data_IF_577263503970
#
_entry.id   IF_577263503970
#
_cell.length_a   1.000
_cell.length_b   1.000
_cell.length_c   1.000
_cell.angle_alpha   90.00
_cell.angle_beta   90.00
_cell.angle_gamma   90.00
#
_symmetry.space_group_name_H-M   'P 1'
#
loop_
_entity.id
_entity.type
_entity.pdbx_description
1 polymer ?
#
# COMPACT_ATOMS: atom_id res chain seq x y z
N UNK A 1 17.07 24.23 -0.92
CA UNK A 1 16.05 23.16 -1.10
C UNK A 1 14.78 23.13 -0.10
N UNK A 2 13.46 23.20 -0.25
CA UNK A 2 12.40 23.18 0.73
C UNK A 2 11.70 22.02 0.40
N UNK A 3 11.03 21.63 1.19
CA UNK A 3 10.40 20.62 1.08
C UNK A 3 8.81 20.77 1.16
N UNK A 4 7.91 21.38 0.18
CA UNK A 4 6.49 21.53 0.07
C UNK A 4 5.57 21.02 0.70
N UNK A 5 5.75 19.74 -0.04
CA UNK A 5 4.78 18.88 0.64
C UNK A 5 5.43 17.15 1.04
N UNK A 6 4.59 16.65 1.97
CA UNK A 6 5.05 14.96 1.63
C UNK A 6 3.70 14.49 1.58
N UNK A 7 3.81 12.88 0.89
CA UNK A 7 2.96 12.39 0.13
C UNK A 7 3.45 11.17 0.31
N UNK A 8 1.89 10.48 0.84
CA UNK A 8 2.19 8.80 0.77
C UNK A 8 1.21 8.29 0.39
N UNK A 9 1.08 7.16 -0.80
CA UNK A 9 0.70 6.47 -1.28
C UNK A 9 0.48 4.91 -0.99
N UNK A 10 -0.88 4.55 -0.04
CA UNK A 10 -0.65 4.06 0.84
C UNK A 10 -0.97 2.33 -0.21
N UNK A 11 -1.82 2.19 -1.77
CA UNK A 11 -1.74 1.71 -2.35
C UNK A 11 -1.41 2.03 -3.92
N UNK A 12 -0.30 1.05 -4.16
CA UNK A 12 0.18 1.10 -5.64
C UNK A 12 -0.87 1.46 -6.45
N UNK A 13 -0.23 2.92 -7.00
CA UNK A 13 -1.18 2.80 -8.50
C UNK A 13 -2.83 3.91 -8.23
N UNK A 14 -2.79 3.99 -6.73
CA UNK A 14 -3.96 4.96 -6.22
C UNK A 14 -3.61 6.07 -6.06
N UNK A 15 -4.79 6.93 -5.77
CA UNK A 15 -4.51 8.38 -4.87
C UNK A 15 -3.92 8.05 -3.86
N UNK A 16 -2.75 9.14 -3.78
CA UNK A 16 -1.82 9.65 -2.34
C UNK A 16 -2.52 10.30 -1.52
N UNK A 17 -2.50 10.67 -0.53
CA UNK A 17 -2.70 11.44 1.17
C UNK A 17 -1.66 12.38 1.08
N UNK A 18 -1.71 13.47 1.37
CA UNK A 18 -1.51 14.56 1.60
C UNK A 18 -1.14 14.32 3.81
N UNK A 19 0.22 14.78 3.75
CA UNK A 19 0.75 14.21 5.30
C UNK A 19 0.20 16.09 5.97
N UNK A 20 0.14 16.62 5.29
CA UNK A 20 0.41 18.16 5.87
C UNK A 20 1.60 18.55 6.89
N UNK A 21 1.01 19.12 7.82
CA UNK A 21 2.47 19.39 8.75
C UNK A 21 2.42 18.63 9.63
N UNK A 22 1.70 17.24 9.80
CA UNK A 22 2.10 16.73 10.72
C UNK A 22 3.03 15.48 10.27
N UNK A 23 3.58 15.15 9.18
CA UNK A 23 3.89 14.30 8.29
C UNK A 23 4.05 12.63 8.33
N UNK A 24 5.01 12.08 7.88
CA UNK A 24 4.55 10.83 8.51
C UNK A 24 5.52 10.31 8.91
N UNK A 25 5.88 9.34 9.85
CA UNK A 25 6.91 8.25 10.00
C UNK A 25 8.08 7.58 9.32
N UNK A 26 8.98 7.67 9.00
CA UNK A 26 10.20 7.44 8.35
C UNK A 26 10.68 6.16 8.48
N UNK A 27 10.19 5.07 8.01
CA UNK A 27 11.01 3.61 8.28
C UNK A 27 12.06 3.27 7.15
N UNK A 28 12.47 2.19 7.61
CA UNK A 28 13.97 1.59 6.12
C UNK A 28 13.11 1.42 5.09
N UNK A 29 11.73 1.15 4.94
CA UNK A 29 11.17 0.92 3.53
C UNK A 29 10.37 2.13 3.13
N UNK A 30 10.74 3.29 3.27
CA UNK A 30 10.00 4.31 2.96
C UNK A 30 9.11 5.50 4.15
N UNK A 31 8.57 6.34 3.60
CA UNK A 31 7.29 6.61 4.32
C UNK A 31 6.37 5.83 4.89
N UNK A 32 5.89 5.82 6.14
CA UNK A 32 5.01 4.47 6.88
C UNK A 32 3.42 4.23 5.86
N UNK A 33 3.56 3.11 5.26
CA UNK A 33 2.26 2.46 4.64
C UNK A 33 2.65 2.96 3.41
N UNK A 34 3.21 3.62 2.71
CA UNK A 34 3.76 4.29 1.75
C UNK A 34 3.93 2.94 0.51
N UNK A 35 3.26 2.90 -0.34
CA UNK A 35 3.28 1.62 -1.33
C UNK A 35 3.18 -0.20 -0.85
N UNK A 36 2.24 0.43 0.84
CA UNK A 36 2.43 -0.54 1.95
C UNK A 36 1.42 -1.86 1.31
N UNK A 37 0.53 -1.55 0.16
CA UNK A 37 -0.51 -2.42 -0.44
C UNK A 37 -0.50 -2.63 -2.19
N UNK A 38 -0.80 -3.66 -2.57
CA UNK A 38 -0.85 -3.46 -3.97
C UNK A 38 -1.83 -3.79 -4.37
N UNK A 39 -2.62 -4.04 -5.78
CA UNK A 39 -3.43 -4.42 -6.21
C UNK A 39 -3.18 -5.20 -7.53
N UNK A 40 -3.66 -6.42 -7.31
CA UNK A 40 -2.64 -8.06 -8.43
C UNK A 40 -4.69 -8.33 -8.89
N UNK A 41 -4.08 -8.89 -9.85
CA UNK A 41 -5.23 -9.63 -10.77
C UNK A 41 -5.00 -11.93 -9.90
N UNK A 42 -6.32 -11.97 -9.73
CA UNK A 42 -6.35 -13.13 -8.89
C UNK A 42 -5.84 -14.06 -9.03
N UNK A 43 -6.02 -14.15 -10.27
CA UNK A 43 -5.18 -15.58 -10.99
C UNK A 43 -3.87 -15.40 -11.16
N UNK A 44 -3.12 -14.15 -11.47
CA UNK A 44 -1.67 -14.77 -11.65
C UNK A 44 -1.14 -13.87 -10.59
N UNK A 45 -1.38 -13.24 -10.27
CA UNK A 45 -1.03 -12.28 -8.75
C UNK A 45 0.28 -11.02 -9.66
N UNK A 46 0.02 -10.64 -10.67
CA UNK A 46 0.44 -9.83 -11.30
C UNK A 46 -0.01 -8.46 -10.81
N UNK A 47 0.71 -7.55 -10.56
CA UNK A 47 0.16 -6.30 -10.02
C UNK A 47 -0.46 -5.48 -11.55
N UNK A 48 -1.57 -5.17 -10.89
CA UNK A 48 -2.32 -3.91 -11.89
C UNK A 48 -1.76 -2.72 -11.90
N UNK A 49 -2.26 -1.60 -12.86
CA UNK A 49 -0.95 -0.38 -12.45
C UNK A 49 -2.61 0.48 -13.40
N UNK A 50 -1.95 2.14 -12.87
CA UNK A 50 -2.56 2.96 -13.35
C UNK A 50 -2.15 3.50 -14.44
N UNK A 51 -1.23 2.68 -15.36
CA UNK A 51 -1.15 2.86 -16.91
C UNK A 51 -1.71 2.09 -17.58
N UNK A 52 -1.96 0.61 -16.64
CA UNK A 52 -3.20 -0.06 -17.63
C UNK A 52 -4.56 0.34 -17.41
N UNK A 53 -4.88 0.10 -16.50
CA UNK A 53 -6.13 0.68 -15.42
C UNK A 53 -6.24 2.05 -15.01
N UNK A 54 -6.35 3.24 -16.20
CA UNK A 54 -6.43 4.23 -15.40
C UNK A 54 -7.73 4.63 -14.33
N UNK A 55 -8.46 3.97 -14.24
CA UNK A 55 -9.47 3.95 -13.05
C UNK A 55 -8.79 3.89 -11.65
N UNK A 56 -7.75 3.34 -11.18
CA UNK A 56 -7.28 3.19 -10.37
C UNK A 56 -6.69 5.01 -9.93
N UNK A 57 -6.58 5.64 -11.13
CA UNK A 57 -6.45 7.37 -10.21
C UNK A 57 -7.91 8.25 -9.63
N UNK A 58 -8.77 7.35 -9.98
CA UNK A 58 -10.15 7.60 -9.14
C UNK A 58 -10.03 6.86 -7.54
N UNK A 59 -9.51 5.43 -7.35
CA UNK A 59 -9.38 5.36 -6.09
C UNK A 59 -8.91 6.28 -4.87
N UNK A 60 -9.27 6.83 -4.49
CA UNK A 60 -9.40 7.67 -3.20
C UNK A 60 -9.10 6.61 -1.95
N UNK A 61 -7.78 6.76 -1.32
CA UNK A 61 -7.34 6.53 -0.02
C UNK A 61 -7.07 7.57 1.15
N UNK A 62 -7.41 7.20 2.36
CA UNK A 62 -7.24 7.49 3.74
C UNK A 62 -6.64 6.92 4.47
N UNK A 63 -5.71 7.09 5.30
CA UNK A 63 -5.34 6.90 6.78
C UNK A 63 -5.30 7.93 7.77
N UNK A 64 -6.06 7.52 8.69
CA UNK A 64 -5.86 8.38 9.65
C UNK A 64 -3.86 9.39 10.11
N UNK A 65 -4.74 10.29 10.64
CA UNK A 65 -2.79 11.19 10.34
C UNK A 65 -2.04 10.16 11.56
N UNK A 66 -2.68 10.67 12.68
CA UNK A 66 -1.81 9.68 13.69
C UNK A 66 -1.40 8.19 13.81
N UNK A 67 -2.02 7.53 12.57
CA UNK A 67 -1.52 6.22 12.25
C UNK A 67 0.14 6.85 10.90
N UNK A 68 -0.15 7.99 10.83
CA UNK A 68 0.52 7.77 10.01
C UNK A 68 2.29 8.74 10.34
N UNK A 69 1.82 9.19 11.90
CA UNK A 69 2.69 9.93 12.32
C UNK A 69 2.85 9.24 13.73
N UNK A 70 2.40 8.88 14.61
CA UNK A 70 2.64 8.44 15.50
C UNK A 70 3.67 7.01 15.74
N UNK A 71 4.64 6.73 16.91
CA UNK A 71 5.41 5.83 16.99
C UNK A 71 4.48 4.82 17.78
N UNK A 72 3.37 5.24 18.47
CA UNK A 72 2.56 4.61 19.56
C UNK A 72 1.91 3.13 18.75
N UNK A 73 2.14 1.95 18.88
CA UNK A 73 1.20 0.68 18.12
C UNK A 73 -0.30 0.85 18.46
N UNK A 74 -0.41 0.92 19.96
CA UNK A 74 -1.52 1.55 20.55
C UNK A 74 -2.62 2.55 19.79
N UNK A 75 -2.00 3.22 19.01
CA UNK A 75 -2.84 4.59 18.24
C UNK A 75 -2.94 3.71 16.98
N UNK A 76 -2.84 2.24 16.52
CA UNK A 76 -3.52 2.02 15.26
C UNK A 76 -4.37 0.86 15.90
N UNK A 77 -5.05 0.45 16.94
CA UNK A 77 -5.80 0.01 17.16
C UNK A 77 -7.21 0.55 16.99
N UNK A 78 -8.11 -0.58 15.92
CA UNK A 78 -8.95 -0.13 15.08
C UNK A 78 -8.72 0.97 13.82
N UNK A 79 -7.96 1.15 13.78
CA UNK A 79 -7.02 2.08 12.23
C UNK A 79 -7.55 1.21 11.04
N UNK A 80 -7.70 2.01 10.44
CA UNK A 80 -8.19 1.41 9.15
C UNK A 80 -7.57 2.20 7.93
N UNK A 81 -6.69 1.42 6.52
CA UNK A 81 -6.70 1.98 5.66
C UNK A 81 -8.50 2.08 4.83
N UNK A 82 -8.42 3.47 4.72
CA UNK A 82 -10.35 3.59 3.92
C UNK A 82 -9.88 3.79 2.06
N UNK A 83 -10.55 3.08 1.57
CA UNK A 83 -10.49 3.05 0.36
C UNK A 83 -12.10 3.41 -0.59
N UNK A 84 -12.19 4.48 -1.56
CA UNK A 84 -13.22 4.60 -2.28
C UNK A 84 -13.11 4.94 -3.47
N UNK A 85 -13.71 5.49 -4.58
CA UNK A 85 -14.46 5.57 -5.78
C UNK A 85 -16.00 6.37 -5.35
N UNK A 86 -15.88 7.37 -6.08
CA UNK A 86 -17.24 8.42 -6.72
C UNK A 86 -17.88 6.87 -7.38
N UNK A 87 -19.58 6.81 -7.01
CA UNK A 87 -20.35 5.54 -7.24
C UNK A 87 -20.08 3.63 -7.32
N UNK A 88 -18.89 3.65 -6.87
CA UNK A 88 -18.15 1.90 -5.92
C UNK A 88 -18.10 1.88 -5.06
N UNK A 89 -18.61 2.34 -3.86
CA UNK A 89 -18.85 2.56 -2.17
C UNK A 89 -17.26 2.71 -1.48
N UNK A 90 -17.20 1.96 -0.64
CA UNK A 90 -16.00 1.60 -0.03
C UNK A 90 -15.53 0.51 0.47
N UNK A 91 -14.29 0.49 0.93
CA UNK A 91 -13.79 -0.78 1.55
C UNK A 91 -12.70 -0.38 2.71
N UNK A 92 -12.83 -0.97 3.65
CA UNK A 92 -12.08 -0.35 5.02
C UNK A 92 -11.13 -1.85 5.53
N UNK A 93 -9.96 -1.60 5.50
CA UNK A 93 -8.90 -2.03 5.47
C UNK A 93 -7.78 -1.84 7.19
N UNK A 94 -7.88 -2.72 8.03
CA UNK A 94 -7.66 -2.71 9.34
C UNK A 94 -6.38 -2.63 9.09
N UNK A 95 -5.43 -1.71 9.63
CA UNK A 95 -4.14 -1.37 9.54
C UNK A 95 -3.14 -2.32 11.10
N UNK A 96 -4.37 -2.27 12.18
CA UNK A 96 -3.59 -3.59 12.91
C UNK A 96 -4.22 -4.83 12.61
N UNK A 97 -3.24 -5.73 12.60
CA UNK A 97 -3.97 -7.04 12.18
C UNK A 97 -4.16 -7.20 14.02
N UNK A 98 -5.26 -7.67 14.18
CA UNK A 98 -6.15 -7.82 16.07
C UNK A 98 -5.31 -9.41 16.07
N UNK A 99 -4.84 -9.16 17.26
CA UNK A 99 -4.59 -10.14 17.75
C UNK A 99 -5.26 -11.67 17.58
N UNK A 100 -6.30 -11.17 17.82
CA UNK A 100 -7.56 -12.77 17.30
C UNK A 100 -7.57 -13.04 15.75
N UNK A 101 -6.77 -11.89 14.75
CA UNK A 101 -7.11 -11.69 13.23
C UNK A 101 -5.63 -12.07 13.46
N UNK A 102 -4.86 -12.73 13.88
CA UNK A 102 -3.12 -13.15 13.60
C UNK A 102 -3.15 -14.41 13.74
N UNK A 103 -4.47 -15.58 14.55
CA UNK A 103 -4.20 -16.65 14.50
C UNK A 103 -5.33 -17.01 13.39
N UNK A 104 -5.81 -16.20 13.07
CA UNK A 104 -6.61 -16.35 11.73
C UNK A 104 -5.44 -16.12 10.37
N UNK A 105 -5.76 -17.71 9.57
CA UNK A 105 -4.84 -17.84 8.51
C UNK A 105 -4.80 -16.61 7.56
N UNK A 106 -4.78 -15.86 7.22
CA UNK A 106 -4.44 -15.05 6.34
C UNK A 106 -4.27 -15.61 5.18
N UNK A 107 -4.54 -15.79 4.11
CA UNK A 107 -4.87 -16.24 2.70
C UNK A 107 -3.66 -15.68 2.48
N UNK A 108 -2.31 -16.46 2.33
CA UNK A 108 -1.42 -15.71 1.67
C UNK A 108 -1.33 -15.89 0.03
N UNK A 109 -0.93 -14.95 -0.75
CA UNK A 109 -1.35 -14.96 -2.28
C UNK A 109 0.40 -14.70 -2.95
N UNK A 110 0.25 -15.00 -4.24
CA UNK A 110 1.14 -14.68 -4.82
C UNK A 110 1.26 -13.32 -5.36
N UNK A 111 2.01 -12.21 -5.57
CA UNK A 111 2.31 -11.21 -5.67
C UNK A 111 3.80 -10.61 -6.35
N UNK A 112 3.32 -10.30 -7.68
CA UNK A 112 4.64 -9.80 -8.67
C UNK A 112 4.81 -8.19 -9.18
N UNK A 113 5.84 -7.97 -8.44
CA UNK A 113 6.21 -6.40 -8.88
C UNK A 113 7.46 -6.20 -9.39
N UNK A 114 7.49 -6.05 -10.83
CA UNK A 114 8.46 -5.91 -11.47
C UNK A 114 9.30 -7.46 -11.50
N UNK A 115 10.52 -7.58 -11.03
CA UNK A 115 11.33 -9.00 -10.81
C UNK A 115 11.25 -9.36 -9.69
N UNK A 116 10.56 -8.70 -8.54
CA UNK A 116 10.35 -9.06 -7.83
C UNK A 116 8.92 -10.31 -7.48
N UNK A 117 9.07 -11.29 -6.99
CA UNK A 117 7.78 -12.10 -6.28
C UNK A 117 7.90 -12.62 -5.38
N UNK A 118 6.77 -12.79 -4.81
CA UNK A 118 6.42 -13.63 -3.35
C UNK A 118 5.58 -14.09 -3.35
N UNK A 119 5.17 -15.39 -2.70
CA UNK A 119 3.82 -16.05 -2.46
C UNK A 119 3.34 -15.74 -0.96
N UNK A 120 3.84 -15.04 -0.62
CA UNK A 120 3.80 -14.47 0.89
C UNK A 120 2.72 -13.53 1.28
N UNK A 121 1.89 -12.07 -0.06
CA UNK A 121 1.89 -11.05 0.04
C UNK A 121 0.42 -11.43 1.07
N UNK A 122 0.03 -11.14 1.53
CA UNK A 122 -1.63 -11.07 2.69
C UNK A 122 -2.54 -10.68 1.84
N UNK A 123 -3.70 -11.43 1.62
CA UNK A 123 -5.08 -11.10 1.32
C UNK A 123 -5.46 -10.13 1.96
N UNK A 124 -6.09 -9.26 1.17
CA UNK A 124 -6.88 -8.19 2.58
C UNK A 124 -8.36 -8.24 2.63
N UNK A 125 -8.57 -9.89 1.94
CA UNK A 125 -10.06 -10.48 1.94
C UNK A 125 -11.10 -9.93 1.06
N UNK A 126 -12.54 -10.39 1.13
CA UNK A 126 -13.45 -10.21 -0.22
C UNK A 126 -13.97 -8.87 -0.48
N UNK A 127 -14.09 -8.39 0.97
CA UNK A 127 -14.34 -7.03 0.85
C UNK A 127 -13.69 -5.97 -0.14
N UNK A 128 -12.61 -6.20 0.38
CA UNK A 128 -11.73 -5.24 -0.49
C UNK A 128 -11.44 -5.86 -2.44
N UNK A 129 -11.82 -6.95 -1.91
CA UNK A 129 -11.37 -7.78 -3.46
C UNK A 129 -13.02 -7.59 -4.14
N UNK A 130 -13.76 -7.31 -3.78
CA UNK A 130 -14.80 -7.19 -4.16
C UNK A 130 -15.00 -5.52 -4.93
N UNK A 131 -14.75 -4.43 -3.99
CA UNK A 131 -14.32 -3.18 -4.21
C UNK A 131 -13.19 -2.76 -5.98
N UNK A 132 -12.14 -3.73 -5.86
CA UNK A 132 -11.18 -2.90 -6.61
C UNK A 132 -12.17 -4.44 -8.12
N UNK A 133 -12.50 -5.61 -8.00
CA UNK A 133 -12.84 -5.81 -9.10
C UNK A 133 -13.90 -5.60 -9.56
N UNK A 134 -14.66 -4.92 -8.97
CA UNK A 134 -16.36 -3.74 -9.51
C UNK A 134 -15.87 -3.20 -10.30
N UNK A 135 -14.29 -2.10 -9.33
CA UNK A 135 -13.91 -0.57 -10.60
C UNK A 135 -13.02 -1.02 -11.37
N UNK A 136 -12.31 -2.18 -11.68
CA UNK A 136 -11.34 -2.60 -13.10
C UNK A 136 -12.61 -3.30 -13.57
N UNK A 137 -13.41 -3.69 -13.61
CA UNK A 137 -14.21 -4.77 -14.37
C UNK A 137 -13.56 -6.07 -14.76
N UNK A 138 -12.57 -6.49 -13.34
CA UNK A 138 -11.76 -7.76 -13.20
C UNK A 138 -11.82 -8.33 -12.29
N UNK A 139 -11.26 -9.97 -12.10
CA UNK A 139 -10.94 -10.59 -10.59
C UNK A 139 -9.73 -9.83 -9.96
N UNK A 140 -10.13 -9.10 -9.00
CA UNK A 140 -8.63 -8.23 -8.68
C UNK A 140 -8.77 -8.90 -6.63
N UNK A 141 -7.85 -8.60 -6.56
CA UNK A 141 -7.20 -8.63 -4.50
C UNK A 141 -6.76 -7.44 -4.17
N UNK A 142 -7.05 -6.75 -3.38
CA UNK A 142 -5.73 -6.11 -2.83
C UNK A 142 -4.82 -6.84 -1.65
N UNK A 143 -3.75 -6.79 -2.03
CA UNK A 143 -2.66 -7.60 -0.93
C UNK A 143 -1.69 -6.60 -0.35
N UNK A 144 -1.52 -7.19 0.91
CA UNK A 144 -0.22 -6.52 1.97
C UNK A 144 0.86 -6.58 1.55
N UNK A 145 1.77 -5.80 1.48
CA UNK A 145 3.74 -6.12 1.44
C UNK A 145 3.47 -7.82 3.11
N UNK A 146 4.04 -8.60 2.41
CA UNK A 146 4.55 -9.83 3.84
C UNK A 146 5.23 -8.92 4.71
N UNK A 147 4.58 -9.56 6.03
CA UNK A 147 5.28 -8.88 7.23
C UNK A 147 6.54 -10.17 7.11
N UNK A 148 8.07 -8.98 7.69
CA UNK A 148 9.78 -9.75 7.38
C UNK A 148 9.55 -10.05 6.33
N UNK A 149 9.19 -10.19 4.78
CA UNK A 149 10.12 -10.08 3.95
C UNK A 149 11.05 -8.65 3.53
N UNK A 150 11.62 -9.08 2.51
CA UNK A 150 12.99 -7.65 2.53
C UNK A 150 12.75 -7.77 0.83
N UNK A 151 12.54 -6.99 0.19
CA UNK A 151 12.84 -6.21 -0.93
C UNK A 151 13.91 -5.39 -1.13
N UNK A 152 15.32 -6.00 -1.80
CA UNK A 152 16.38 -5.05 -1.66
C UNK A 152 16.21 -3.69 -2.52
N UNK A 153 16.91 -2.70 -2.57
CA UNK A 153 17.11 -1.96 -3.64
C UNK A 153 18.31 -1.71 -4.47
N UNK A 154 18.43 -1.45 -5.48
CA UNK A 154 19.63 -1.88 -6.31
C UNK A 154 20.76 -1.28 -5.25
N UNK A 155 22.00 -2.43 -5.77
CA UNK A 155 23.18 -2.51 -4.83
C UNK A 155 24.07 -1.31 -5.38
N UNK A 156 23.63 -1.30 -6.00
CA UNK A 156 25.02 0.29 -6.61
C UNK A 156 24.59 1.72 -5.97
N UNK A 157 22.91 1.54 -5.72
CA UNK A 157 22.00 3.15 -5.38
C UNK A 157 22.26 3.32 -3.79
N UNK A 158 21.76 1.90 -3.42
CA UNK A 158 21.39 2.29 -2.05
C UNK A 158 21.30 0.80 -0.97
N UNK A 159 22.39 0.19 -1.07
CA UNK A 159 22.71 -1.23 -0.91
C UNK A 159 22.22 -2.02 0.49
N UNK A 160 21.91 -1.32 1.45
CA UNK A 160 21.23 -1.30 2.66
C UNK A 160 19.85 -1.55 2.66
N UNK A 161 19.38 -0.48 2.07
CA UNK A 161 18.14 -0.39 1.97
C UNK A 161 16.90 -1.23 1.51
N UNK A 162 15.54 -0.90 1.97
CA UNK A 162 14.56 -2.28 1.23
C UNK A 162 13.13 -1.22 0.59
N UNK A 163 12.34 -1.87 0.23
CA UNK A 163 11.30 -1.27 -0.30
C UNK A 163 10.41 -2.14 -0.32
N UNK A 164 8.95 -1.67 -0.82
CA UNK A 164 7.49 -1.99 -0.81
C UNK A 164 7.06 -2.74 -1.92
N UNK A 165 6.09 -2.18 -2.52
CA UNK A 165 5.74 -2.51 -3.75
C UNK A 165 5.50 -1.33 -5.05
N UNK A 166 6.87 -0.13 -4.40
CA UNK A 166 7.36 0.84 -4.83
C UNK A 166 8.08 0.71 -6.04
N UNK A 167 8.53 1.28 -6.96
CA UNK A 167 8.96 1.36 -7.92
C UNK A 167 10.46 0.50 -8.10
N UNK A 168 11.26 1.19 -6.96
CA UNK A 168 12.76 0.73 -6.82
C UNK A 168 13.14 1.06 -5.58
N UNK A 169 12.73 2.35 -5.14
CA UNK A 169 13.81 2.95 -3.77
C UNK A 169 12.35 3.54 -2.84
N UNK A 170 12.81 3.70 -1.44
CA UNK A 170 11.73 4.22 -0.45
C UNK A 170 11.14 5.39 -0.75
N UNK A 171 12.07 6.36 -1.54
CA UNK A 171 11.65 7.41 -1.22
C UNK A 171 11.11 7.86 -3.22
N UNK A 172 10.60 8.77 -3.10
CA UNK A 172 10.41 9.35 -4.21
C UNK A 172 10.40 11.04 -4.15
N UNK A 173 11.56 12.06 -5.15
CA UNK A 173 11.18 13.32 -5.00
C UNK A 173 11.27 13.86 -6.06
N UNK A 174 10.49 14.64 -6.12
CA UNK A 174 9.89 15.30 -7.22
C UNK A 174 10.06 16.79 -6.99
N UNK A 175 10.63 17.70 -8.18
CA UNK A 175 10.95 19.25 -8.13
C UNK A 175 9.90 19.29 -8.37
N UNK A 176 8.89 20.92 -8.16
CA UNK A 176 7.87 21.54 -8.67
C UNK A 176 8.73 22.85 -9.31
N UNK A 177 8.71 23.40 -10.40
CA UNK A 177 8.58 24.92 -10.66
C UNK A 177 7.91 26.06 -9.91
#
# INVERSE_FOLDING_TARGET
MRVKDVMVYPVKSCCGISCGTKGALVERTGLRYDRHWMVIEEKTGKMITQRKHPTLALVKTEIPAEALCSADPSVLEDQCLTVWAEGNGRAEIPLCEAAEVRDTPKTKRRAKVWEFETEDAMDEGEEAAMFFSNILNLKARLVRFPRGARRPTEVEFAPQDATQFSDGYPFLVAVQE
#
